data_IF_281770782343
#
_entry.id   IF_281770782343
#
_cell.length_a   1.000
_cell.length_b   1.000
_cell.length_c   1.000
_cell.angle_alpha   90.00
_cell.angle_beta   90.00
_cell.angle_gamma   90.00
#
_symmetry.space_group_name_H-M   'P 1'
#
loop_
_entity.id
_entity.type
_entity.pdbx_description
1 polymer ?
#
# COMPACT_ATOMS: atom_id res chain seq x y z
N UNK A 1 -5.13 -22.20 -0.11
CA UNK A 1 -6.40 -20.90 -0.45
C UNK A 1 -5.35 -19.70 -1.30
N UNK A 2 -5.62 -19.34 -1.76
CA UNK A 2 -4.82 -18.10 -2.57
C UNK A 2 -5.50 -16.69 -1.38
N UNK A 3 -4.72 -15.94 -1.15
CA UNK A 3 -4.78 -14.83 -0.98
C UNK A 3 -4.71 -13.52 -1.89
N UNK A 4 -5.80 -12.94 -2.05
CA UNK A 4 -6.23 -11.72 -2.82
C UNK A 4 -5.84 -10.28 -1.48
N UNK A 5 -4.99 -9.47 -2.57
CA UNK A 5 -5.10 -8.28 -1.79
C UNK A 5 -4.57 -6.85 -2.53
N UNK A 6 -5.50 -6.32 -2.06
CA UNK A 6 -5.74 -4.67 -3.17
C UNK A 6 -5.03 -3.48 -2.41
N UNK A 7 -4.84 -2.71 -2.97
CA UNK A 7 -4.39 -1.16 -2.29
C UNK A 7 -5.85 -0.13 -2.78
N UNK A 8 -7.17 0.40 -2.25
CA UNK A 8 -8.07 1.15 -2.51
C UNK A 8 -7.00 2.74 -2.12
N UNK A 9 -6.81 3.27 -3.58
CA UNK A 9 -6.22 4.87 -3.28
C UNK A 9 -7.21 6.07 -3.39
N UNK A 10 -7.24 6.86 -2.67
CA UNK A 10 -8.37 8.13 -3.21
C UNK A 10 -7.74 9.33 -3.31
N UNK A 11 -7.43 10.09 -4.09
CA UNK A 11 -6.81 11.22 -4.09
C UNK A 11 -7.72 12.16 -4.63
N UNK A 12 -7.21 13.57 -4.85
CA UNK A 12 -8.10 15.09 -4.18
C UNK A 12 -8.52 14.92 -5.70
N UNK A 13 -7.75 14.84 -6.81
CA UNK A 13 -8.55 15.36 -8.10
C UNK A 13 -8.28 14.30 -8.81
N UNK A 14 -8.99 12.99 -8.61
CA UNK A 14 -8.86 11.68 -9.24
C UNK A 14 -9.97 11.03 -8.77
N UNK A 15 -10.65 9.79 -9.83
CA UNK A 15 -11.06 9.07 -9.16
C UNK A 15 -10.63 8.03 -8.82
N UNK A 16 -11.32 7.02 -7.34
CA UNK A 16 -10.75 5.93 -6.77
C UNK A 16 -10.49 5.06 -7.58
N UNK A 17 -9.18 4.68 -7.30
CA UNK A 17 -8.80 3.30 -7.85
C UNK A 17 -8.67 2.13 -6.95
N UNK A 18 -9.01 1.28 -7.71
CA UNK A 18 -7.99 -0.05 -6.74
C UNK A 18 -6.93 -0.97 -7.22
N UNK A 19 -5.66 -1.06 -6.66
CA UNK A 19 -4.27 -1.91 -7.22
C UNK A 19 -4.92 -2.93 -6.67
N UNK A 20 -4.49 -4.22 -7.52
CA UNK A 20 -4.23 -5.79 -7.08
C UNK A 20 -2.77 -5.87 -6.55
N UNK A 21 -2.49 -6.11 -5.26
CA UNK A 21 -1.10 -6.11 -4.54
C UNK A 21 -0.89 -7.87 -4.79
N UNK A 22 0.18 -8.18 -5.91
CA UNK A 22 0.64 -9.41 -6.18
C UNK A 22 2.21 -10.00 -5.52
N UNK A 23 2.98 -8.74 -5.28
CA UNK A 23 4.46 -8.78 -5.34
C UNK A 23 5.12 -7.09 -4.55
N UNK A 24 5.93 -7.43 -4.08
CA UNK A 24 6.91 -6.57 -3.56
C UNK A 24 6.58 -5.01 -4.52
N UNK A 25 6.07 -4.06 -4.10
CA UNK A 25 5.93 -3.14 -5.28
C UNK A 25 6.75 -1.69 -3.99
N UNK A 26 7.26 -0.60 -5.13
CA UNK A 26 7.10 0.72 -4.98
C UNK A 26 6.07 1.17 -5.19
N UNK A 27 5.88 2.69 -3.97
CA UNK A 27 4.91 3.45 -3.92
C UNK A 27 5.57 4.96 -3.64
N UNK A 28 5.01 5.96 -4.36
CA UNK A 28 6.04 7.20 -4.95
C UNK A 28 5.46 8.01 -6.15
N UNK A 29 6.23 9.27 -6.02
CA UNK A 29 5.20 10.50 -7.08
C UNK A 29 6.20 9.86 -8.29
N UNK A 30 7.34 9.63 -8.08
CA UNK A 30 8.35 9.28 -9.35
C UNK A 30 7.94 8.27 -10.43
N UNK A 31 7.76 8.10 -12.00
CA UNK A 31 7.02 7.15 -12.98
C UNK A 31 7.56 6.20 -12.95
N UNK A 32 8.91 5.81 -11.71
CA UNK A 32 9.87 4.45 -11.54
C UNK A 32 8.75 3.46 -10.72
N UNK A 33 7.75 4.26 -10.28
CA UNK A 33 7.50 3.35 -9.12
C UNK A 33 6.47 2.25 -9.65
N UNK A 34 5.98 1.42 -8.59
CA UNK A 34 5.23 0.52 -9.53
C UNK A 34 3.75 0.76 -8.91
N UNK A 35 3.94 1.35 -8.01
CA UNK A 35 2.26 2.45 -8.16
C UNK A 35 3.06 4.15 -7.47
N UNK A 36 1.63 4.82 -8.46
CA UNK A 36 2.54 6.03 -8.72
C UNK A 36 1.42 6.99 -8.33
N UNK A 37 1.85 7.64 -7.45
CA UNK A 37 0.76 8.74 -6.19
C UNK A 37 1.47 10.25 -6.91
N UNK A 38 0.52 10.56 -7.92
CA UNK A 38 0.73 11.90 -8.44
C UNK A 38 0.33 13.14 -7.06
N UNK A 39 0.81 13.42 -5.95
CA UNK A 39 0.64 14.45 -5.23
C UNK A 39 1.24 14.30 -5.02
N UNK A 40 1.90 16.25 -4.83
CA UNK A 40 3.42 16.77 -4.33
C UNK A 40 3.08 16.65 -2.98
N UNK A 41 2.54 16.32 -2.12
CA UNK A 41 2.64 15.63 -0.62
C UNK A 41 3.58 14.67 -0.42
N UNK A 42 3.23 13.42 -1.59
CA UNK A 42 4.25 12.09 -1.42
C UNK A 42 5.55 12.50 -2.11
N UNK A 43 6.40 11.68 -1.62
CA UNK A 43 8.10 11.80 -1.67
C UNK A 43 8.43 10.90 -3.20
N UNK A 44 9.69 11.24 -3.95
CA UNK A 44 9.38 10.51 -5.13
C UNK A 44 9.32 9.09 -4.86
N UNK A 45 9.83 8.60 -3.66
CA UNK A 45 10.46 7.08 -3.71
C UNK A 45 9.72 7.20 -2.02
N UNK A 46 8.55 6.55 -1.33
CA UNK A 46 7.63 6.92 -0.09
C UNK A 46 7.79 6.34 0.35
N UNK A 47 7.34 5.08 0.31
CA UNK A 47 6.76 3.46 0.88
C UNK A 47 7.22 2.16 -0.19
N UNK A 48 7.87 0.75 0.31
CA UNK A 48 7.48 0.02 -0.37
C UNK A 48 6.92 -0.94 0.37
N UNK A 49 6.16 -1.92 0.29
CA UNK A 49 5.32 -2.99 0.54
C UNK A 49 5.87 -4.01 0.23
N UNK A 50 6.45 -4.90 0.95
CA UNK A 50 7.40 -5.77 1.06
C UNK A 50 6.18 -7.31 1.15
N UNK A 51 6.36 -8.50 0.03
CA UNK A 51 5.53 -9.54 0.43
C UNK A 51 6.61 -10.39 1.02
N UNK A 52 5.95 -11.12 1.96
CA UNK A 52 6.42 -12.47 2.52
C UNK A 52 5.38 -13.46 2.79
N UNK A 53 5.32 -14.55 3.33
CA UNK A 53 4.76 -15.51 3.21
C UNK A 53 3.64 -15.22 4.02
N UNK A 54 3.41 -13.93 5.01
CA UNK A 54 1.90 -14.12 6.00
C UNK A 54 1.62 -12.71 5.50
N UNK A 55 1.88 -11.98 3.95
CA UNK A 55 1.02 -11.13 3.48
C UNK A 55 2.13 -9.85 3.24
N UNK A 56 1.37 -8.91 3.65
CA UNK A 56 2.70 -7.54 3.05
C UNK A 56 2.88 -7.11 4.00
N UNK A 57 3.88 -6.13 4.14
CA UNK A 57 4.70 -5.44 5.47
C UNK A 57 5.07 -4.19 4.60
N UNK A 58 4.79 -2.57 5.19
CA UNK A 58 4.95 -1.40 4.86
C UNK A 58 6.26 -0.95 5.35
N UNK A 59 6.87 -0.24 4.70
CA UNK A 59 8.29 0.40 4.80
C UNK A 59 8.31 1.74 4.53
N UNK A 60 7.99 2.47 5.21
CA UNK A 60 8.40 4.07 5.06
C UNK A 60 9.81 4.40 4.39
N UNK A 61 10.24 5.14 3.23
CA UNK A 61 11.39 5.37 2.79
C UNK A 61 12.13 6.42 3.51
N UNK A 62 12.04 6.86 4.46
CA UNK A 62 12.32 8.46 5.39
C UNK A 62 11.65 9.21 4.07
N UNK A 63 10.25 8.86 4.54
CA UNK A 63 9.18 10.20 3.06
C UNK A 63 9.65 11.81 4.23
N UNK A 64 9.35 12.72 2.94
CA UNK A 64 9.53 13.83 4.05
C UNK A 64 7.80 14.10 4.67
N UNK A 65 6.88 13.42 4.18
CA UNK A 65 5.67 13.81 4.95
C UNK A 65 4.86 12.73 5.77
N UNK A 66 5.91 11.70 5.66
CA UNK A 66 5.54 10.59 6.35
C UNK A 66 4.25 9.64 5.79
N UNK A 67 4.36 8.22 6.26
CA UNK A 67 3.55 7.39 6.29
C UNK A 67 2.18 7.38 7.71
N UNK A 68 1.16 7.00 7.40
CA UNK A 68 0.76 6.66 8.43
C UNK A 68 -0.20 5.34 8.41
N UNK A 69 -0.60 4.74 9.25
CA UNK A 69 -1.26 3.19 9.06
C UNK A 69 -1.88 3.15 10.75
N UNK A 70 -3.44 3.54 10.28
CA UNK A 70 -4.16 3.62 11.63
C UNK A 70 -4.17 4.92 11.94
N UNK A 71 -3.39 5.90 11.39
CA UNK A 71 -3.50 7.40 12.34
C UNK A 71 -1.91 6.72 12.97
N UNK A 72 -1.29 5.64 12.71
CA UNK A 72 0.02 5.59 13.71
C UNK A 72 1.39 6.43 13.01
N UNK A 73 2.52 6.77 13.04
CA UNK A 73 3.41 7.16 12.25
C UNK A 73 3.98 6.22 11.87
N UNK A 74 4.07 5.39 10.59
CA UNK A 74 5.54 4.38 10.26
C UNK A 74 7.01 4.86 10.44
N UNK A 75 7.68 4.02 11.20
CA UNK A 75 9.55 4.88 11.04
C UNK A 75 9.87 4.13 10.15
N UNK A 76 11.33 4.86 9.47
CA UNK A 76 11.54 4.09 8.12
C UNK A 76 12.64 2.89 8.41
N UNK A 77 12.90 2.77 10.03
CA UNK A 77 13.35 1.81 9.98
C UNK A 77 12.73 0.56 10.73
N UNK A 78 11.45 0.59 11.03
CA UNK A 78 10.92 -0.90 11.20
C UNK A 78 9.42 -0.80 10.35
N UNK A 79 9.85 -1.70 9.58
CA UNK A 79 8.41 -2.20 8.71
C UNK A 79 6.88 -2.48 9.78
N UNK A 80 5.90 -2.08 8.80
CA UNK A 80 4.46 -2.62 10.06
C UNK A 80 3.96 -3.72 8.57
N UNK A 81 3.65 -4.89 9.52
CA UNK A 81 2.52 -5.21 8.84
C UNK A 81 1.58 -5.11 8.72
N UNK A 82 0.57 -5.23 7.60
CA UNK A 82 -0.90 -4.72 7.09
C UNK A 82 -1.74 -6.16 7.65
N UNK A 83 -2.56 -5.66 8.06
CA UNK A 83 -3.94 -6.47 8.03
C UNK A 83 -4.81 -5.66 7.47
N UNK A 84 -5.93 -6.38 6.99
CA UNK A 84 -6.96 -6.09 6.31
C UNK A 84 -8.37 -4.89 7.20
N UNK A 85 -8.49 -4.35 6.32
CA UNK A 85 -9.10 -2.77 6.88
C UNK A 85 -8.49 -2.28 7.20
N UNK A 86 -6.63 -1.78 7.04
CA UNK A 86 -5.93 -1.05 7.54
C UNK A 86 -6.41 0.03 6.99
N UNK A 87 -6.20 1.70 7.48
CA UNK A 87 -5.99 2.81 6.80
C UNK A 87 -4.83 3.00 6.51
N UNK A 88 -3.97 3.65 5.21
CA UNK A 88 -2.99 3.82 5.24
C UNK A 88 -2.84 5.12 4.70
N UNK A 89 -1.90 6.09 5.02
CA UNK A 89 -1.58 7.90 4.52
C UNK A 89 -0.83 7.77 4.22
N UNK A 90 -0.45 7.92 2.56
CA UNK A 90 1.12 8.44 1.89
C UNK A 90 1.19 10.10 1.73
N UNK A 91 1.80 10.73 3.11
CA UNK A 91 1.50 12.09 2.67
C UNK A 91 -0.22 12.97 2.98
N UNK A 92 -0.86 13.16 2.30
CA UNK A 92 -1.96 13.41 2.04
C UNK A 92 -3.11 12.23 1.12
N UNK A 93 -2.29 11.29 0.38
CA UNK A 93 -3.13 10.48 -0.17
C UNK A 93 -3.60 9.47 1.23
N UNK A 94 -4.93 8.87 0.92
CA UNK A 94 -5.49 8.06 1.45
C UNK A 94 -5.53 6.88 0.92
N UNK A 95 -5.57 5.83 1.64
CA UNK A 95 -4.91 4.47 0.87
C UNK A 95 -5.81 3.52 2.08
N UNK A 96 -6.67 2.34 1.29
CA UNK A 96 -7.00 1.44 2.30
C UNK A 96 -6.47 0.03 1.98
N UNK A 97 -6.18 -0.79 2.70
CA UNK A 97 -5.90 -1.92 2.53
C UNK A 97 -6.59 -3.10 2.79
N UNK A 98 -6.97 -3.94 1.79
CA UNK A 98 -7.74 -4.82 1.79
C UNK A 98 -7.39 -6.20 1.39
N UNK A 99 -7.62 -7.46 1.93
CA UNK A 99 -7.03 -8.81 1.65
C UNK A 99 -8.71 -10.00 1.71
N UNK A 100 -8.40 -10.77 0.80
CA UNK A 100 -9.47 -11.29 0.87
C UNK A 100 -9.10 -12.90 0.50
N UNK A 101 -9.55 -13.93 1.25
CA UNK A 101 -8.64 -15.51 0.90
C UNK A 101 -10.26 -15.84 0.01
N UNK A 102 -9.48 -16.61 -1.31
CA UNK A 102 -9.98 -17.23 -2.35
C UNK A 102 -10.88 -18.58 -2.17
N UNK A 103 -12.34 -18.45 -2.18
CA UNK A 103 -12.35 -19.91 -1.94
C UNK A 103 -12.18 -21.32 -2.33
N UNK A 104 -11.94 -22.11 -2.38
CA UNK A 104 -11.49 -23.29 -2.70
C UNK A 104 -11.79 -23.29 -3.84
N UNK A 105 -13.15 -23.07 -4.03
CA UNK A 105 -13.94 -23.38 -5.85
C UNK A 105 -12.88 -22.47 -6.98
N UNK A 106 -12.34 -21.54 -6.79
CA UNK A 106 -11.78 -20.51 -7.13
C UNK A 106 -10.24 -20.92 -8.05
N UNK A 107 -9.71 -21.54 -6.53
CA UNK A 107 -8.58 -21.89 -7.00
C UNK A 107 -8.34 -23.70 -7.84
N UNK A 108 -9.66 -24.03 -8.30
CA UNK A 108 -9.49 -25.36 -8.76
C UNK A 108 -9.88 -25.11 -10.16
N UNK A 109 -9.70 -23.68 -10.75
CA UNK A 109 -11.05 -23.42 -12.11
C UNK A 109 -9.46 -23.00 -12.45
#
# INVERSE_FOLDING_TARGET
>A
MALFAQLGITEADRPGRNIALRDTAMIGRDNDNDIVLESITVSRYHALLLRDTDGLLLLDLESTNGTLVNGVAARPDTPVRLADGDSIQFGQVAACYRTMNLPPIYGDI
#
